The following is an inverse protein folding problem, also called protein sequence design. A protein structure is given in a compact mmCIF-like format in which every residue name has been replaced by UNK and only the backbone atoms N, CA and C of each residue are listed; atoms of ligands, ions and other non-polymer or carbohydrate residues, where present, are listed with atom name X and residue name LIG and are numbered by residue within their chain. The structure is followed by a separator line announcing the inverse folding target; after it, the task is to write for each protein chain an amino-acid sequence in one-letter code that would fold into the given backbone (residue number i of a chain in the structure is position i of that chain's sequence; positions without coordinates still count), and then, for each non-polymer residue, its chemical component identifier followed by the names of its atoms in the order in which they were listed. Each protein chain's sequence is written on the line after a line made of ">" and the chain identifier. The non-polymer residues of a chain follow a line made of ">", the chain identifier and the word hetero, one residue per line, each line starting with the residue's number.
data_IF_274973599787
#
_entry.id   IF_274973599787
#
_cell.length_a   1.000
_cell.length_b   1.000
_cell.length_c   1.000
_cell.angle_alpha   90.00
_cell.angle_beta   90.00
_cell.angle_gamma   90.00
#
_symmetry.space_group_name_H-M   'P 1'
#
loop_
_entity.id
_entity.type
_entity.pdbx_description
1 polymer ?
#
# COMPACT_ATOMS: atom_id res chain seq x y z
N UNK A 1 88.89 -11.24 12.32
CA UNK A 1 88.33 -12.15 10.99
C UNK A 1 87.24 -13.16 11.14
N UNK A 2 86.34 -12.90 10.33
CA UNK A 2 84.58 -13.44 10.29
C UNK A 2 84.06 -14.76 11.24
N UNK A 3 83.18 -13.78 11.89
CA UNK A 3 82.09 -14.95 12.37
C UNK A 3 81.20 -15.17 11.46
N UNK A 4 81.27 -16.37 11.04
CA UNK A 4 80.30 -16.47 9.89
C UNK A 4 78.42 -17.19 10.35
N UNK A 5 77.81 -16.42 9.89
CA UNK A 5 76.24 -16.19 10.20
C UNK A 5 75.95 -17.21 10.10
N UNK A 6 75.27 -17.84 10.96
CA UNK A 6 74.01 -19.46 11.01
C UNK A 6 73.41 -18.93 10.19
N UNK A 7 73.04 -20.05 9.16
CA UNK A 7 71.26 -19.90 8.52
C UNK A 7 70.23 -19.85 9.41
N UNK A 8 69.45 -18.83 9.53
CA UNK A 8 67.97 -18.90 9.83
C UNK A 8 67.18 -19.88 9.44
N UNK A 9 66.67 -20.85 9.67
CA UNK A 9 65.70 -22.12 8.94
C UNK A 9 64.09 -21.27 9.14
N UNK A 10 63.72 -20.68 8.75
CA UNK A 10 62.06 -20.30 8.89
C UNK A 10 61.34 -21.85 7.85
N UNK A 11 60.92 -22.56 9.66
CA UNK A 11 60.18 -23.51 8.91
C UNK A 11 58.97 -22.88 8.83
N UNK A 12 58.22 -22.62 7.69
CA UNK A 12 56.64 -21.98 7.45
C UNK A 12 55.85 -23.31 7.59
N UNK A 13 55.61 -24.00 8.38
CA UNK A 13 54.02 -24.88 9.17
C UNK A 13 52.67 -24.10 8.12
N UNK A 14 52.02 -24.13 7.00
CA UNK A 14 50.69 -24.16 6.26
C UNK A 14 50.02 -25.38 7.28
N UNK A 15 48.95 -24.52 8.03
CA UNK A 15 47.74 -25.55 8.94
C UNK A 15 47.28 -25.82 7.29
N UNK A 16 47.20 -27.04 7.18
CA UNK A 16 45.60 -27.42 5.97
C UNK A 16 44.98 -26.64 6.73
N UNK A 17 43.89 -26.09 6.65
CA UNK A 17 42.44 -25.50 7.09
C UNK A 17 41.80 -27.08 6.66
N UNK A 18 41.56 -27.48 7.73
CA UNK A 18 40.58 -28.81 6.90
C UNK A 18 40.29 -29.32 5.77
N UNK A 19 40.66 -30.57 5.22
CA UNK A 19 40.17 -30.87 4.28
C UNK A 19 38.84 -30.15 3.18
N UNK A 20 39.12 -29.90 1.55
CA UNK A 20 38.10 -29.53 1.12
C UNK A 20 37.23 -30.55 0.64
N UNK A 21 36.76 -30.28 1.43
CA UNK A 21 34.63 -30.90 1.69
C UNK A 21 33.75 -30.98 0.23
N UNK A 22 34.80 -30.65 -1.16
CA UNK A 22 33.82 -30.89 -2.31
C UNK A 22 33.74 -32.23 -3.29
N UNK A 23 33.29 -32.87 -2.24
CA UNK A 23 32.80 -34.54 -2.66
C UNK A 23 31.49 -34.78 -2.19
N UNK A 24 30.64 -33.78 -1.10
CA UNK A 24 29.48 -33.75 -0.80
C UNK A 24 28.05 -32.83 -0.78
N UNK A 25 28.77 -31.90 -1.70
CA UNK A 25 27.78 -30.42 -1.81
C UNK A 25 26.50 -31.05 -2.61
N UNK A 26 26.71 -32.11 -3.59
CA UNK A 26 25.54 -32.50 -3.99
C UNK A 26 24.76 -33.57 -4.00
N UNK A 27 25.54 -34.04 -2.76
CA UNK A 27 24.28 -34.95 -2.30
C UNK A 27 23.52 -34.07 -1.39
N UNK A 28 23.88 -33.00 -0.88
CA UNK A 28 23.29 -32.23 0.12
C UNK A 28 22.25 -31.82 -0.69
N UNK A 29 22.47 -31.28 -2.14
CA UNK A 29 21.65 -30.31 -3.06
C UNK A 29 20.34 -31.71 -3.81
N UNK A 30 21.05 -33.13 -3.69
CA UNK A 30 19.90 -34.69 -4.12
C UNK A 30 19.24 -34.77 -2.69
N UNK A 31 19.67 -34.87 -1.68
CA UNK A 31 18.93 -34.39 -0.43
C UNK A 31 17.82 -34.32 -0.10
N UNK A 32 18.12 -32.57 -0.51
CA UNK A 32 17.25 -31.89 -0.69
C UNK A 32 16.33 -31.80 -1.65
N UNK A 33 16.44 -32.47 -2.61
CA UNK A 33 15.16 -32.29 -3.57
C UNK A 33 14.68 -33.38 -3.41
N UNK A 34 14.74 -34.55 -2.77
CA UNK A 34 14.38 -36.02 -2.62
C UNK A 34 13.16 -35.29 -0.83
N UNK A 35 13.90 -34.45 -0.40
CA UNK A 35 13.05 -34.09 1.11
C UNK A 35 12.18 -33.01 0.12
N UNK A 36 12.31 -32.39 -0.46
CA UNK A 36 11.05 -31.69 -1.12
C UNK A 36 10.16 -32.36 -1.63
N UNK A 37 10.88 -33.23 -2.32
CA UNK A 37 9.51 -34.50 -3.13
C UNK A 37 8.59 -35.33 -2.29
N UNK A 38 9.10 -35.59 -0.86
CA UNK A 38 8.77 -36.55 -0.28
C UNK A 38 7.38 -35.29 0.78
N UNK A 39 7.81 -34.22 1.32
CA UNK A 39 7.28 -33.64 1.62
C UNK A 39 6.15 -32.91 0.65
N UNK A 40 5.89 -32.69 -0.77
CA UNK A 40 5.18 -32.57 -1.70
C UNK A 40 4.06 -33.57 -1.74
N UNK A 41 5.00 -35.39 -1.67
CA UNK A 41 3.94 -36.38 -1.96
C UNK A 41 2.75 -36.51 -0.21
N UNK A 42 3.88 -36.35 0.63
CA UNK A 42 3.29 -36.18 1.65
C UNK A 42 1.69 -35.28 1.91
N UNK A 43 1.80 -34.32 1.54
CA UNK A 43 1.06 -32.94 1.60
C UNK A 43 -0.15 -33.15 0.37
N UNK A 44 0.09 -33.94 -0.63
CA UNK A 44 -0.58 -34.61 -1.46
C UNK A 44 -1.40 -35.61 -1.08
N UNK A 45 -0.61 -36.78 -0.50
CA UNK A 45 -1.28 -37.49 0.23
C UNK A 45 -2.42 -37.59 1.54
N UNK A 46 -2.10 -36.09 2.10
CA UNK A 46 -2.74 -35.70 3.19
C UNK A 46 -4.37 -35.38 2.36
N UNK A 47 -3.55 -34.21 1.39
CA UNK A 47 -4.96 -33.56 0.62
C UNK A 47 -5.95 -34.77 -0.19
N UNK A 48 -5.36 -36.15 -0.30
CA UNK A 48 -6.36 -36.79 -1.22
C UNK A 48 -7.18 -37.78 0.04
N UNK A 49 -6.03 -38.10 1.16
CA UNK A 49 -7.18 -39.18 2.42
C UNK A 49 -7.69 -37.93 3.30
N UNK A 50 -8.41 -36.52 2.86
CA UNK A 50 -9.01 -35.68 3.84
C UNK A 50 -10.44 -35.38 3.21
N UNK A 51 -11.48 -35.38 4.09
CA UNK A 51 -12.68 -35.40 3.26
C UNK A 51 -12.96 -34.01 2.79
N UNK A 52 -13.90 -34.18 1.70
CA UNK A 52 -13.89 -32.47 0.83
C UNK A 52 -14.62 -31.07 1.97
N UNK A 53 -14.80 -31.64 3.28
CA UNK A 53 -15.47 -30.46 4.33
C UNK A 53 -14.14 -30.20 5.00
N UNK A 54 -13.18 -30.93 5.72
CA UNK A 54 -12.09 -30.68 6.07
C UNK A 54 -11.17 -30.28 5.35
N UNK A 55 -11.22 -30.01 3.74
CA UNK A 55 -10.58 -29.31 2.63
C UNK A 55 -11.25 -28.09 2.51
N UNK A 56 -12.92 -27.53 2.82
CA UNK A 56 -13.22 -26.11 3.06
C UNK A 56 -12.66 -25.57 4.18
N UNK A 57 -12.98 -26.32 5.30
CA UNK A 57 -12.34 -26.02 7.01
C UNK A 57 -11.07 -25.24 7.10
N UNK A 58 -9.82 -25.85 6.16
CA UNK A 58 -8.82 -25.66 6.06
C UNK A 58 -8.59 -24.31 5.24
N UNK A 59 -9.39 -24.18 3.74
CA UNK A 59 -8.93 -23.01 2.85
C UNK A 59 -9.99 -22.08 3.38
N UNK A 60 -10.99 -22.08 4.03
CA UNK A 60 -11.45 -21.13 4.65
C UNK A 60 -10.43 -20.41 5.55
N UNK A 61 -9.76 -20.64 6.47
CA UNK A 61 -8.60 -20.70 7.66
C UNK A 61 -7.49 -20.21 6.65
N UNK A 62 -7.15 -20.32 5.26
CA UNK A 62 -6.12 -19.32 4.83
C UNK A 62 -6.41 -18.69 3.52
N UNK A 63 -8.40 -18.25 3.19
CA UNK A 63 -8.35 -18.23 2.38
C UNK A 63 -8.76 -16.54 3.00
N UNK A 64 -8.35 -15.37 3.16
CA UNK A 64 -8.71 -14.39 3.36
C UNK A 64 -9.90 -13.88 3.08
N UNK A 65 -10.79 -13.39 3.68
CA UNK A 65 -12.22 -12.96 3.25
C UNK A 65 -12.89 -11.69 1.79
N UNK A 66 -11.58 -11.82 1.06
CA UNK A 66 -11.28 -11.56 -0.41
C UNK A 66 -11.65 -12.33 -0.91
N UNK A 67 -12.13 -12.55 -1.42
CA UNK A 67 -12.28 -14.01 -2.87
C UNK A 67 -12.81 -14.94 -2.53
N UNK A 68 -14.16 -14.78 -1.75
CA UNK A 68 -15.07 -15.79 -1.96
C UNK A 68 -15.86 -15.48 -3.40
N UNK A 69 -15.31 -16.36 -4.30
CA UNK A 69 -16.30 -16.13 -6.00
C UNK A 69 -17.77 -16.89 -5.46
N UNK A 70 -18.93 -16.32 -4.57
CA UNK A 70 -19.94 -16.82 -4.58
C UNK A 70 -20.59 -17.21 -5.86
N UNK A 71 -20.19 -18.58 -6.26
CA UNK A 71 -21.59 -19.35 -7.23
C UNK A 71 -22.65 -19.67 -6.64
N UNK A 72 -22.96 -18.54 -6.12
CA UNK A 72 -24.72 -18.47 -5.71
C UNK A 72 -25.14 -17.50 -6.06
N UNK A 73 -25.53 -17.09 -7.74
CA UNK A 73 -26.62 -16.04 -7.67
C UNK A 73 -27.09 -15.11 -7.81
N UNK A 74 -26.53 -14.01 -6.78
CA UNK A 74 -26.49 -12.99 -6.02
C UNK A 74 -25.07 -12.25 -5.99
N UNK A 75 -24.62 -11.73 -6.74
CA UNK A 75 -23.55 -10.94 -6.94
C UNK A 75 -23.71 -9.44 -7.34
N UNK A 76 -23.61 -8.35 -6.28
CA UNK A 76 -23.83 -7.12 -6.28
C UNK A 76 -24.48 -6.41 -5.12
N UNK A 77 -23.53 -5.21 -4.78
CA UNK A 77 -24.35 -4.70 -3.86
C UNK A 77 -25.74 -3.76 -3.54
N UNK A 78 -26.10 -3.75 -4.83
CA UNK A 78 -27.30 -3.26 -5.02
C UNK A 78 -28.20 -3.66 -6.64
N UNK A 79 -29.19 -4.97 -5.74
CA UNK A 79 -30.78 -4.53 -6.32
C UNK A 79 -30.90 -5.98 -7.26
N UNK A 80 -31.87 -6.71 -6.77
CA UNK A 80 -32.35 -7.55 -8.06
C UNK A 80 -33.40 -8.70 -6.78
N UNK A 81 -34.38 -7.67 -7.05
CA UNK A 81 -35.48 -8.64 -6.26
C UNK A 81 -36.05 -10.15 -7.21
N UNK A 82 -35.69 -10.83 -6.81
CA UNK A 82 -36.30 -12.00 -7.43
C UNK A 82 -37.71 -11.96 -6.53
N UNK A 83 -38.70 -12.19 -6.79
CA UNK A 83 -39.95 -12.21 -6.07
C UNK A 83 -40.24 -13.21 -6.02
N UNK A 84 -39.85 -14.16 -4.70
CA UNK A 84 -40.36 -14.93 -4.16
C UNK A 84 -42.01 -14.92 -3.10
N UNK A 85 -43.04 -15.18 -3.78
CA UNK A 85 -44.58 -15.48 -3.03
C UNK A 85 -44.52 -15.96 -1.67
N UNK A 86 -44.43 -15.73 -0.59
CA UNK A 86 -45.01 -15.66 0.83
C UNK A 86 -44.25 -14.58 1.84
N UNK A 87 -45.54 -13.95 2.69
CA UNK A 87 -45.32 -14.12 3.59
C UNK A 87 -44.40 -12.70 4.85
N UNK A 88 -44.75 -11.96 4.99
CA UNK A 88 -44.78 -10.80 6.63
C UNK A 88 -43.36 -9.82 6.35
N UNK A 89 -43.79 -8.46 5.97
CA UNK A 89 -42.92 -7.05 6.29
C UNK A 89 -42.71 -7.15 8.26
N UNK A 90 -41.64 -7.16 8.42
CA UNK A 90 -41.20 -7.34 9.56
C UNK A 90 -40.21 -6.44 9.92
N UNK A 91 -40.86 -4.88 10.72
CA UNK A 91 -39.90 -3.77 11.31
C UNK A 91 -38.50 -3.77 11.31
N UNK A 92 -37.87 -2.72 11.02
CA UNK A 92 -36.12 -2.41 11.55
C UNK A 92 -35.75 -2.33 12.66
N UNK A 93 -34.90 -3.42 12.77
CA UNK A 93 -33.93 -2.81 14.04
C UNK A 93 -32.84 -3.26 13.19
N UNK A 94 -32.08 -2.26 13.71
CA UNK A 94 -29.98 -1.97 13.28
C UNK A 94 -29.20 -2.95 13.79
N UNK A 95 -29.30 -4.10 13.12
CA UNK A 95 -28.30 -5.72 13.15
C UNK A 95 -26.67 -4.42 13.32
N UNK A 96 -26.46 -3.68 14.32
CA UNK A 96 -24.97 -4.28 14.40
C UNK A 96 -24.22 -5.11 14.52
N UNK A 97 -23.69 -5.44 13.90
CA UNK A 97 -22.93 -6.47 13.98
C UNK A 97 -21.63 -6.65 15.04
N UNK A 98 -22.19 -6.75 16.28
CA UNK A 98 -21.70 -7.51 17.56
C UNK A 98 -21.10 -8.90 17.16
N UNK A 99 -19.78 -8.52 16.69
CA UNK A 99 -19.53 -9.67 16.54
C UNK A 99 -18.81 -10.03 17.29
N UNK A 100 -19.70 -11.36 17.83
CA UNK A 100 -19.39 -12.03 19.49
C UNK A 100 -18.08 -12.23 19.50
N UNK A 101 -17.39 -12.14 20.53
CA UNK A 101 -16.25 -12.06 20.92
C UNK A 101 -16.09 -13.42 21.40
N UNK A 102 -14.96 -14.12 21.16
CA UNK A 102 -15.39 -15.97 22.07
C UNK A 102 -15.43 -15.90 23.40
N UNK A 103 -16.66 -16.44 23.86
CA UNK A 103 -16.84 -16.44 25.05
C UNK A 103 -15.61 -17.15 25.92
N UNK A 104 -15.24 -16.44 27.32
CA UNK A 104 -14.30 -16.58 27.85
C UNK A 104 -14.29 -18.15 28.70
N UNK A 105 -13.74 -19.12 28.35
CA UNK A 105 -13.05 -20.52 28.88
C UNK A 105 -14.01 -20.00 30.79
N UNK A 106 -14.65 -20.91 31.06
CA UNK A 106 -15.08 -21.18 31.99
C UNK A 106 -13.98 -21.67 33.34
N UNK A 107 -13.41 -21.18 34.21
CA UNK A 107 -12.51 -21.40 35.06
C UNK A 107 -12.25 -22.55 35.74
N UNK A 108 -13.22 -23.81 35.53
CA UNK A 108 -13.58 -24.98 36.88
C UNK A 108 -13.40 -26.30 35.81
N UNK A 109 -12.99 -26.76 34.62
CA UNK A 109 -12.55 -28.29 33.94
C UNK A 109 -11.08 -28.15 33.92
N UNK A 110 -10.69 -29.00 35.06
CA UNK A 110 -9.41 -29.07 35.17
C UNK A 110 -8.65 -30.17 33.99
N UNK A 111 -8.86 -29.87 32.90
CA UNK A 111 -7.95 -30.50 32.28
C UNK A 111 -7.49 -29.57 30.94
N UNK A 112 -6.70 -29.03 30.84
CA UNK A 112 -5.48 -28.02 29.89
C UNK A 112 -4.65 -27.26 30.45
N UNK A 113 -3.85 -27.54 30.98
CA UNK A 113 -2.36 -26.40 30.80
C UNK A 113 -1.79 -26.63 29.64
N UNK A 114 -1.26 -25.73 28.82
CA UNK A 114 -0.29 -26.45 27.72
C UNK A 114 -1.19 -26.27 26.10
N UNK A 115 -1.81 -24.50 26.22
CA UNK A 115 -1.64 -24.43 24.55
C UNK A 115 -2.09 -22.59 24.66
N UNK A 116 -1.64 -21.97 25.78
CA UNK A 116 -1.57 -21.05 25.78
C UNK A 116 -0.71 -19.83 25.70
N UNK A 117 0.09 -20.24 24.91
CA UNK A 117 1.77 -19.73 25.05
C UNK A 117 2.07 -19.51 23.17
N UNK A 118 2.20 -17.82 23.43
CA UNK A 118 2.61 -17.20 22.57
C UNK A 118 2.29 -17.25 20.93
N UNK A 119 1.04 -16.61 20.75
CA UNK A 119 1.01 -15.85 19.80
C UNK A 119 1.44 -14.41 20.01
N UNK A 120 2.27 -13.51 19.73
CA UNK A 120 2.92 -12.20 19.92
C UNK A 120 1.95 -11.10 19.42
N UNK A 121 1.27 -10.31 20.14
CA UNK A 121 0.59 -9.27 19.41
C UNK A 121 1.50 -8.50 18.73
N UNK A 122 2.87 -9.12 18.48
CA UNK A 122 3.27 -7.79 17.65
C UNK A 122 2.78 -8.39 15.86
N UNK A 123 3.25 -9.81 15.63
CA UNK A 123 2.74 -10.38 14.62
C UNK A 123 1.31 -10.12 13.53
N UNK A 124 0.53 -9.85 14.65
CA UNK A 124 -1.11 -9.65 14.38
C UNK A 124 -1.14 -8.31 13.70
N UNK A 125 -0.26 -7.52 14.46
CA UNK A 125 -0.50 -5.76 14.50
C UNK A 125 0.18 -5.20 12.89
N UNK A 126 1.29 -6.53 12.58
CA UNK A 126 2.27 -5.95 11.84
C UNK A 126 0.92 -6.33 10.33
N UNK A 127 0.66 -7.63 9.97
CA UNK A 127 -0.39 -7.76 9.44
C UNK A 127 -1.58 -6.94 8.62
N UNK A 128 -1.77 -6.79 9.69
CA UNK A 128 -3.14 -5.54 10.32
C UNK A 128 -2.55 -4.33 9.65
N UNK A 129 -1.21 -3.63 9.73
CA UNK A 129 -0.89 -2.52 9.39
C UNK A 129 -0.49 -2.81 7.57
N UNK A 130 0.02 -4.25 6.93
CA UNK A 130 0.43 -3.88 5.67
C UNK A 130 -1.12 -4.37 5.33
N UNK A 131 -2.01 -4.91 5.51
CA UNK A 131 -3.40 -5.12 4.64
C UNK A 131 -4.02 -3.36 4.54
N UNK A 132 -3.70 -2.61 5.49
CA UNK A 132 -4.04 -0.99 5.56
C UNK A 132 -3.46 -0.61 4.40
N UNK A 133 -2.30 -0.35 4.31
CA UNK A 133 -1.73 -0.34 3.38
C UNK A 133 -1.69 -0.27 1.56
N UNK A 134 -1.81 -1.68 1.74
CA UNK A 134 -2.21 -2.19 0.72
C UNK A 134 -3.62 -1.56 0.36
N UNK A 135 -4.92 -1.55 1.03
CA UNK A 135 -5.72 -0.69 0.46
C UNK A 135 -6.03 0.72 0.36
N UNK A 136 -5.27 1.12 0.85
CA UNK A 136 -5.00 2.63 0.92
C UNK A 136 -3.89 2.85 -0.51
N UNK A 137 -2.99 1.94 -1.14
CA UNK A 137 -2.53 2.49 -2.66
C UNK A 137 -3.31 1.56 -3.25
N UNK A 138 -4.25 0.37 -3.00
CA UNK A 138 -5.47 0.66 -4.32
C UNK A 138 -6.31 1.60 -4.13
N UNK A 139 -6.45 2.34 -3.12
CA UNK A 139 -7.62 3.46 -3.39
C UNK A 139 -6.83 4.82 -3.63
N UNK A 140 -5.74 5.10 -3.54
CA UNK A 140 -4.97 5.79 -4.70
C UNK A 140 -4.40 5.28 -6.06
N UNK A 141 -4.27 4.58 -6.50
CA UNK A 141 -4.67 3.76 -8.03
C UNK A 141 -5.62 4.16 -8.72
N UNK A 142 -6.99 3.70 -8.22
CA UNK A 142 -8.02 3.92 -8.78
C UNK A 142 -7.93 5.72 -8.93
N UNK A 143 -8.05 6.33 -7.42
CA UNK A 143 -8.16 7.85 -7.83
C UNK A 143 -7.15 8.32 -8.68
N UNK A 144 -6.01 8.21 -8.78
CA UNK A 144 -4.56 8.22 -9.98
C UNK A 144 -5.75 8.20 -11.18
N UNK A 145 -6.09 7.16 -11.39
CA UNK A 145 -7.08 6.67 -12.81
C UNK A 145 -7.96 7.70 -13.20
N UNK A 146 -8.98 7.70 -12.34
CA UNK A 146 -10.05 8.58 -11.96
C UNK A 146 -9.43 9.86 -12.60
N UNK A 147 -8.77 10.58 -12.03
CA UNK A 147 -7.89 11.52 -11.99
C UNK A 147 -7.47 12.09 -13.58
N UNK A 148 -6.73 10.79 -14.43
CA UNK A 148 -6.40 10.83 -15.77
C UNK A 148 -7.79 10.85 -16.56
N UNK A 149 -8.37 9.81 -16.29
CA UNK A 149 -9.37 9.92 -17.10
C UNK A 149 -10.38 11.31 -17.05
N UNK A 150 -10.71 11.66 -16.05
CA UNK A 150 -11.63 13.38 -15.67
C UNK A 150 -10.41 14.21 -16.74
N UNK A 151 -9.48 14.12 -16.90
CA UNK A 151 -8.71 15.38 -17.64
C UNK A 151 -8.51 14.95 -19.02
N UNK A 152 -8.49 13.50 -19.40
CA UNK A 152 -8.99 13.56 -21.21
C UNK A 152 -10.52 13.63 -21.40
N UNK A 153 -11.56 13.47 -20.49
CA UNK A 153 -12.93 13.47 -21.02
C UNK A 153 -13.27 15.48 -21.02
N UNK A 154 -12.75 16.37 -20.65
CA UNK A 154 -12.51 17.50 -21.11
C UNK A 154 -11.31 18.15 -21.61
N UNK A 155 -12.08 18.59 -23.08
CA UNK A 155 -11.09 18.89 -23.88
C UNK A 155 -9.82 20.07 -23.44
N UNK A 156 -10.80 21.44 -22.82
CA UNK A 156 -10.07 21.87 -22.16
C UNK A 156 -8.95 21.83 -21.25
N UNK A 157 -9.49 20.76 -20.51
CA UNK A 157 -8.24 20.21 -18.93
C UNK A 157 -7.09 18.88 -20.07
N UNK A 158 -7.63 18.73 -20.92
CA UNK A 158 -6.94 17.72 -22.27
C UNK A 158 -5.65 18.34 -22.37
N UNK A 159 -5.27 19.81 -22.94
CA UNK A 159 -4.16 20.12 -22.93
C UNK A 159 -3.36 20.47 -21.72
N UNK A 160 -4.28 21.05 -20.59
CA UNK A 160 -3.36 20.82 -19.00
C UNK A 160 -3.10 19.45 -18.62
N UNK A 161 -3.58 18.63 -19.21
CA UNK A 161 -2.70 17.26 -18.45
C UNK A 161 -1.46 16.94 -19.06
N UNK A 162 -1.02 17.86 -19.86
CA UNK A 162 0.81 17.80 -20.08
C UNK A 162 1.21 18.33 -18.88
N UNK A 163 0.69 19.09 -18.08
CA UNK A 163 1.12 20.02 -16.96
C UNK A 163 1.38 19.55 -15.71
N UNK A 164 -0.09 17.91 -15.73
CA UNK A 164 0.18 17.86 -14.25
C UNK A 164 0.76 16.66 -14.48
N UNK A 165 1.55 16.23 -13.40
CA UNK A 165 2.44 14.42 -13.27
C UNK A 165 1.77 13.88 -11.84
N UNK A 166 1.21 12.55 -11.69
CA UNK A 166 0.56 12.26 -10.92
C UNK A 166 1.49 10.72 -10.69
N UNK A 167 2.47 10.95 -9.18
CA UNK A 167 3.45 10.03 -8.73
C UNK A 167 2.26 9.11 -7.45
N UNK A 168 2.76 7.78 -7.84
CA UNK A 168 2.28 6.88 -6.79
C UNK A 168 3.77 6.64 -5.68
N UNK A 169 3.89 7.61 -4.43
CA UNK A 169 4.67 7.06 -3.73
C UNK A 169 4.73 6.33 -2.42
N UNK A 170 5.17 6.02 -1.54
CA UNK A 170 4.84 5.22 -0.64
C UNK A 170 3.85 5.89 0.68
N UNK A 171 4.14 7.23 0.53
CA UNK A 171 3.65 8.58 1.58
C UNK A 171 2.22 8.88 0.58
N UNK A 172 1.90 8.10 -0.35
CA UNK A 172 0.51 8.64 -0.89
C UNK A 172 0.31 9.02 -2.31
N UNK A 173 -0.49 9.40 -2.71
CA UNK A 173 -0.52 9.92 -4.31
C UNK A 173 -0.03 11.39 -4.18
N UNK A 174 0.94 11.70 -5.22
CA UNK A 174 1.25 13.30 -5.47
C UNK A 174 0.74 13.54 -6.71
N UNK A 175 0.15 14.22 -6.68
CA UNK A 175 -0.13 15.34 -8.05
C UNK A 175 0.65 16.47 -7.93
N UNK A 176 1.12 16.54 -8.86
CA UNK A 176 2.28 18.03 -9.54
C UNK A 176 1.91 18.70 -10.64
N UNK A 177 1.88 20.08 -10.45
CA UNK A 177 1.54 21.01 -11.39
C UNK A 177 2.79 21.62 -11.63
N UNK A 178 2.83 21.57 -12.61
CA UNK A 178 4.34 21.81 -13.47
C UNK A 178 4.05 23.34 -14.83
N UNK A 179 4.80 24.09 -14.34
CA UNK A 179 4.58 25.11 -15.47
C UNK A 179 5.42 24.73 -16.68
N UNK A 180 5.06 25.43 -17.97
CA UNK A 180 5.48 24.94 -19.14
C UNK A 180 5.34 26.00 -20.05
N UNK A 181 6.15 26.35 -20.76
CA UNK A 181 6.59 28.12 -21.65
C UNK A 181 4.97 27.38 -22.89
N UNK A 182 4.24 28.84 -22.34
CA UNK A 182 3.65 29.20 -23.19
C UNK A 182 1.90 28.46 -22.08
N UNK A 183 2.26 28.02 -21.14
CA UNK A 183 1.14 27.16 -20.28
C UNK A 183 1.07 27.72 -18.88
N UNK A 184 1.77 28.91 -18.97
CA UNK A 184 1.25 29.44 -17.21
C UNK A 184 0.54 29.65 -16.34
N UNK A 185 0.16 28.80 -15.04
CA UNK A 185 -0.63 28.49 -14.37
C UNK A 185 -0.79 29.41 -13.32
N UNK A 186 1.01 30.13 -13.18
CA UNK A 186 0.93 31.81 -12.17
C UNK A 186 1.37 32.63 -13.20
N UNK A 187 0.58 33.78 -13.08
CA UNK A 187 1.54 35.08 -14.04
C UNK A 187 2.84 35.18 -13.19
N UNK A 188 3.63 35.72 -13.96
CA UNK A 188 4.85 36.20 -13.63
C UNK A 188 5.05 37.45 -12.21
N UNK A 189 5.76 36.69 -11.36
CA UNK A 189 5.60 37.61 -9.88
C UNK A 189 4.05 37.19 -9.63
N UNK A 190 3.04 36.88 -9.68
CA UNK A 190 1.91 37.00 -8.89
C UNK A 190 1.53 35.70 -8.34
N UNK A 191 0.97 35.87 -6.97
CA UNK A 191 0.81 34.19 -6.21
C UNK A 191 -1.09 34.43 -6.50
N UNK A 192 -1.62 34.62 -7.37
CA UNK A 192 -3.13 34.54 -7.94
C UNK A 192 -2.96 33.19 -9.18
N UNK A 193 -3.31 32.00 -9.27
CA UNK A 193 -3.64 31.02 -9.90
C UNK A 193 -4.52 31.48 -10.96
N UNK A 194 -4.52 31.53 -12.67
CA UNK A 194 -4.95 31.96 -13.70
C UNK A 194 -6.32 31.35 -13.68
N UNK A 195 -7.23 31.62 -14.73
CA UNK A 195 -9.00 31.04 -14.94
C UNK A 195 -8.62 29.71 -15.55
N UNK A 196 -7.30 28.90 -16.15
CA UNK A 196 -6.85 27.68 -16.69
C UNK A 196 -6.50 26.94 -15.13
N UNK A 197 -5.70 27.40 -14.14
CA UNK A 197 -5.19 26.75 -13.40
C UNK A 197 -6.25 26.46 -12.07
N UNK A 198 -7.42 27.31 -11.85
CA UNK A 198 -8.32 27.22 -10.88
C UNK A 198 -9.51 26.18 -11.70
N UNK A 199 -9.50 25.99 -13.38
CA UNK A 199 -9.94 25.04 -13.50
C UNK A 199 -9.56 23.43 -13.16
N UNK A 200 -8.41 23.74 -13.04
CA UNK A 200 -7.56 22.03 -12.96
C UNK A 200 -7.87 22.11 -11.39
N UNK A 201 -7.29 23.07 -10.82
CA UNK A 201 -7.41 22.97 -9.31
C UNK A 201 -9.05 22.24 -8.49
N UNK A 202 -9.99 22.93 -9.27
CA UNK A 202 -11.58 21.93 -8.91
C UNK A 202 -11.89 20.82 -9.22
N UNK A 203 -11.02 20.18 -10.53
CA UNK A 203 -11.31 19.21 -11.26
C UNK A 203 -10.29 17.82 -9.71
N UNK A 204 -9.27 18.08 -9.35
CA UNK A 204 -8.94 18.05 -8.26
C UNK A 204 -9.41 17.84 -7.22
N UNK A 205 -9.49 18.83 -6.97
CA UNK A 205 -10.87 18.75 -5.81
C UNK A 205 -11.92 17.75 -5.60
N UNK A 206 -12.71 17.79 -6.69
CA UNK A 206 -13.71 16.57 -7.10
C UNK A 206 -13.05 14.93 -6.59
N UNK A 207 -12.10 15.06 -7.07
CA UNK A 207 -11.09 13.70 -6.83
C UNK A 207 -10.78 13.23 -5.29
N UNK A 208 -10.25 14.46 -4.81
CA UNK A 208 -9.26 14.74 -3.52
C UNK A 208 -10.53 14.46 -2.64
N UNK A 209 -11.89 15.03 -2.68
CA UNK A 209 -13.39 14.29 -2.03
C UNK A 209 -13.59 13.02 -2.03
N UNK A 210 -12.79 11.91 -2.88
CA UNK A 210 -13.52 11.04 -3.14
C UNK A 210 -12.66 9.95 -2.10
N UNK A 211 -11.73 10.80 -1.19
CA UNK A 211 -10.57 10.34 -0.62
C UNK A 211 -10.62 10.78 0.38
N UNK A 212 -10.36 9.72 2.23
CA UNK A 212 -10.29 10.15 3.24
C UNK A 212 -9.62 11.16 3.63
N UNK A 213 -8.19 10.86 3.10
CA UNK A 213 -6.67 11.65 3.56
C UNK A 213 -6.52 12.66 3.87
N UNK A 214 -5.77 13.24 4.66
CA UNK A 214 -4.99 14.63 4.48
C UNK A 214 -4.52 15.37 3.51
N UNK A 215 -4.13 16.27 3.46
CA UNK A 215 -3.92 16.95 1.90
C UNK A 215 -2.20 17.93 2.59
N UNK A 216 -1.54 17.59 1.68
CA UNK A 216 0.04 18.96 2.23
C UNK A 216 -0.24 19.37 0.66
N UNK A 217 -0.19 20.86 0.91
CA UNK A 217 -0.01 21.52 -0.37
C UNK A 217 1.33 22.85 -0.11
N UNK A 218 2.60 22.35 -1.04
CA UNK A 218 3.92 22.72 -1.46
C UNK A 218 3.78 23.34 -2.90
N UNK A 219 4.48 24.91 -3.01
CA UNK A 219 4.42 25.64 -3.79
C UNK A 219 6.16 25.77 -4.07
N UNK A 220 6.42 25.48 -5.51
CA UNK A 220 7.83 25.80 -5.91
C UNK A 220 7.59 26.78 -6.63
N UNK A 221 8.76 28.01 -6.54
CA UNK A 221 8.86 28.81 -7.81
C UNK A 221 10.34 28.97 -7.76
N UNK A 222 11.23 29.46 -9.09
CA UNK A 222 12.33 29.20 -9.73
C UNK A 222 12.43 30.54 -8.99
N UNK A 223 13.72 30.86 -8.81
CA UNK A 223 14.72 31.83 -8.30
C UNK A 223 14.79 32.94 -9.20
N UNK A 224 14.38 34.28 -8.88
CA UNK A 224 14.45 34.86 -10.44
C UNK A 224 15.85 34.82 -10.57
N UNK A 225 16.37 34.93 -12.06
CA UNK A 225 17.54 35.44 -12.10
C UNK A 225 18.27 36.37 -12.34
N UNK A 226 17.82 37.37 -11.64
CA UNK A 226 18.38 38.86 -11.61
C UNK A 226 18.69 39.04 -10.53
N UNK A 227 18.93 38.38 -9.62
CA UNK A 227 19.28 38.45 -8.16
C UNK A 227 18.70 39.72 -7.79
N UNK A 228 17.83 39.19 -7.71
CA UNK A 228 16.00 40.69 -6.97
C UNK A 228 15.95 39.49 -5.55
N UNK A 229 16.44 40.60 -4.72
CA UNK A 229 16.28 39.46 -2.75
C UNK A 229 15.52 38.08 -3.08
N UNK A 230 16.62 37.35 -2.54
CA UNK A 230 15.93 35.71 -2.13
C UNK A 230 14.32 35.81 -1.38
N UNK A 231 14.11 36.95 -0.58
CA UNK A 231 13.58 36.80 0.49
C UNK A 231 11.96 36.96 -0.35
N UNK A 232 11.98 37.23 -1.72
CA UNK A 232 10.89 37.65 -2.17
C UNK A 232 10.19 36.27 -3.23
N UNK A 233 10.95 34.83 -3.44
CA UNK A 233 10.71 33.61 -3.54
C UNK A 233 10.01 32.90 -2.94
N UNK A 234 10.54 33.19 -1.48
CA UNK A 234 10.05 32.25 -0.40
C UNK A 234 8.59 32.46 -0.24
N UNK A 235 8.27 34.04 -0.13
CA UNK A 235 7.04 34.26 0.03
C UNK A 235 6.08 34.10 -0.98
N UNK A 236 6.52 34.32 -2.06
CA UNK A 236 5.99 34.16 -3.72
C UNK A 236 5.47 32.02 -3.70
N UNK A 237 6.39 31.67 -3.26
CA UNK A 237 5.88 30.16 -3.21
C UNK A 237 4.82 29.89 -1.87
N UNK A 238 5.20 30.56 -0.95
CA UNK A 238 4.25 30.12 0.29
C UNK A 238 2.61 31.05 -0.50
N UNK A 239 2.86 32.39 -0.76
CA UNK A 239 1.66 32.95 -1.60
C UNK A 239 0.75 32.17 -2.24
N UNK A 240 1.58 31.16 -3.04
CA UNK A 240 0.85 30.45 -4.44
C UNK A 240 0.54 28.99 -3.89
N UNK A 241 0.94 28.73 -2.32
CA UNK A 241 0.41 27.38 -2.18
C UNK A 241 -1.29 27.73 -1.10
N UNK A 242 -1.06 28.77 -0.70
CA UNK A 242 -2.30 29.41 0.34
C UNK A 242 -3.46 29.93 -0.83
N UNK A 243 -3.11 30.51 -1.97
CA UNK A 243 -3.53 30.72 -3.29
C UNK A 243 -4.10 29.70 -3.27
N UNK A 244 -3.44 28.56 -3.64
CA UNK A 244 -3.98 27.23 -4.14
C UNK A 244 -4.92 26.16 -3.66
N UNK A 245 -4.49 26.72 -1.86
CA UNK A 245 -5.66 26.11 -0.98
C UNK A 245 -6.79 26.57 -1.21
N UNK A 246 -6.92 28.00 -1.41
CA UNK A 246 -8.56 28.63 -1.07
C UNK A 246 -8.95 28.26 -1.87
N UNK A 247 -8.55 27.88 -3.33
CA UNK A 247 -9.26 27.40 -4.32
C UNK A 247 -9.59 26.59 -4.28
N UNK A 248 -9.03 25.29 -3.32
CA UNK A 248 -9.19 23.96 -3.21
C UNK A 248 -9.98 24.01 -2.23
N UNK A 249 -10.40 24.68 -1.27
CA UNK A 249 -11.39 24.93 -0.21
C UNK A 249 -12.58 25.45 -1.12
N UNK A 250 -12.91 26.49 -1.91
CA UNK A 250 -14.06 26.74 -2.84
C UNK A 250 -15.08 25.87 -3.10
N UNK A 251 -13.64 24.90 -3.82
CA UNK A 251 -14.29 23.83 -4.79
C UNK A 251 -14.86 22.61 -3.54
N UNK A 252 -14.67 22.82 -2.63
CA UNK A 252 -15.35 21.58 -1.34
C UNK A 252 -14.72 21.17 -0.73
N UNK A 253 -13.49 21.49 -0.84
CA UNK A 253 -12.13 20.51 0.01
C UNK A 253 -12.78 20.99 1.80
N UNK A 254 -12.67 19.74 2.89
CA UNK A 254 -13.11 20.55 4.02
C UNK A 254 -11.39 20.91 4.79
N UNK A 255 -11.41 22.22 5.20
CA UNK A 255 -10.72 22.94 5.85
C UNK A 255 -9.81 22.11 7.04
N UNK A 256 -10.17 21.33 7.64
CA UNK A 256 -9.27 20.60 8.18
C UNK A 256 -8.59 19.46 8.00
N UNK A 257 -9.01 18.98 6.80
CA UNK A 257 -7.43 18.39 5.79
C UNK A 257 -6.99 18.60 5.35
N UNK A 258 -6.38 20.06 5.14
CA UNK A 258 -5.71 20.66 4.70
C UNK A 258 -4.42 21.01 5.85
N UNK A 259 -3.09 21.03 5.64
CA UNK A 259 -1.99 20.91 6.65
C UNK A 259 -0.84 21.44 6.37
#
# INVERSE_FOLDING_TARGET
>A
MAMGEAPILIKKVKKAAGHAHHGGAWKVAYADFVTAMMAFFLLMWLINTTSPEQKRGIADYFAPASISESTSGSGGILGGTALGEDGAQGAGSQAIIEQMAPESPNPNDGSQQDAAKEMSPEASTEALREAILQREQAAFASAAQSLRQALQDMPELAELSKNILIDQTPEGLRIQLVDQEGRSMFATGRAEPNDRAKLLLRAVAKIVNQLPNRISIAGHTNASVDGAKPDGDWQLSAARADASRRVLQSAGVDPDRVY
#
